data_IF_783370503096
#
_entry.id   IF_783370503096
#
_cell.length_a   1.000
_cell.length_b   1.000
_cell.length_c   1.000
_cell.angle_alpha   90.00
_cell.angle_beta   90.00
_cell.angle_gamma   90.00
#
_symmetry.space_group_name_H-M   'P 1'
#
loop_
_entity.id
_entity.type
_entity.pdbx_description
1 polymer ?
#
# COMPACT_ATOMS: atom_id res chain seq x y z
N UNK A 1 21.99 -6.52 -23.68
CA UNK A 1 21.97 -6.11 -22.66
C UNK A 1 21.65 -6.02 -22.56
N UNK A 2 21.65 -5.77 -22.17
CA UNK A 2 21.25 -5.66 -21.19
C UNK A 2 20.71 -4.87 -20.80
N UNK A 3 20.39 -4.40 -20.95
CA UNK A 3 19.96 -4.17 -20.80
C UNK A 3 19.52 -3.61 -19.76
N UNK A 4 18.79 -3.33 -20.32
CA UNK A 4 18.00 -3.05 -19.31
C UNK A 4 18.03 -3.21 -18.24
N UNK A 5 18.88 -3.10 -17.83
CA UNK A 5 19.31 -4.27 -16.39
C UNK A 5 19.10 -3.02 -15.71
N UNK A 6 19.20 -1.90 -15.58
CA UNK A 6 19.19 -1.29 -14.43
C UNK A 6 17.82 -0.97 -14.38
N UNK A 7 17.08 -1.26 -15.38
CA UNK A 7 15.78 0.38 -15.18
C UNK A 7 14.61 -0.61 -14.80
N UNK A 8 14.39 -0.48 -13.80
CA UNK A 8 12.73 -1.53 -13.21
C UNK A 8 11.71 -0.07 -13.94
N UNK A 9 11.03 -0.63 -14.89
CA UNK A 9 9.16 0.24 -14.80
C UNK A 9 8.54 0.12 -14.32
N UNK A 10 7.71 1.25 -13.68
CA UNK A 10 6.60 0.96 -13.05
C UNK A 10 5.62 1.45 -13.71
N UNK A 11 4.90 0.63 -14.25
CA UNK A 11 3.54 0.92 -15.32
C UNK A 11 2.76 0.69 -14.76
N UNK A 12 1.88 0.19 -13.92
CA UNK A 12 0.93 -0.41 -13.81
C UNK A 12 0.26 0.19 -13.32
N UNK A 13 0.35 1.65 -12.81
CA UNK A 13 -0.58 3.05 -11.85
C UNK A 13 0.37 3.48 -10.75
N UNK A 14 -0.60 4.02 -10.61
CA UNK A 14 -0.56 4.72 -9.31
C UNK A 14 -1.12 4.94 -8.03
N UNK A 15 -0.62 4.59 -7.05
CA UNK A 15 -1.34 4.48 -5.55
C UNK A 15 -0.41 5.72 -4.93
N UNK A 16 -1.34 5.60 -4.74
CA UNK A 16 -1.49 6.99 -3.30
C UNK A 16 -1.50 6.34 -1.24
N UNK A 17 -0.24 6.77 -0.96
CA UNK A 17 -0.30 6.55 0.15
C UNK A 17 -0.38 7.91 1.15
N UNK A 18 -1.26 6.97 2.33
CA UNK A 18 -1.90 7.95 3.12
C UNK A 18 -1.63 7.33 4.53
N UNK A 19 -1.66 8.22 6.02
CA UNK A 19 -1.51 7.43 7.27
C UNK A 19 -2.54 8.28 7.95
N UNK A 20 -2.88 7.29 8.57
CA UNK A 20 -4.13 8.16 10.00
C UNK A 20 -3.70 8.90 10.38
N UNK A 21 -4.55 9.89 10.81
CA UNK A 21 -4.39 10.90 11.40
C UNK A 21 -4.25 11.01 12.93
N UNK A 22 -3.34 11.13 13.67
CA UNK A 22 -2.99 10.35 15.22
C UNK A 22 -3.91 12.20 15.62
N UNK A 23 -4.68 12.02 16.42
CA UNK A 23 -5.48 12.83 17.49
C UNK A 23 -5.55 12.87 18.93
N UNK A 24 -5.09 13.72 19.92
CA UNK A 24 -5.60 13.25 21.10
C UNK A 24 -6.72 13.08 21.37
N UNK A 25 -7.71 13.87 20.75
CA UNK A 25 -9.15 13.92 20.97
C UNK A 25 -9.90 12.60 20.57
N UNK A 26 -8.90 11.97 19.81
CA UNK A 26 -9.84 10.58 19.77
C UNK A 26 -9.95 9.68 19.60
N UNK A 27 -9.78 9.49 21.13
CA UNK A 27 -9.53 8.41 21.87
C UNK A 27 -11.09 7.49 21.98
N UNK A 28 -11.94 7.92 21.39
CA UNK A 28 -12.69 7.09 21.15
C UNK A 28 -13.43 7.32 19.58
N UNK A 29 -12.44 7.26 18.98
CA UNK A 29 -12.99 7.18 17.66
C UNK A 29 -12.29 5.88 17.35
N UNK A 30 -12.49 5.06 17.63
CA UNK A 30 -11.85 3.96 17.36
C UNK A 30 -13.14 3.96 16.25
N UNK A 31 -13.35 4.99 15.36
CA UNK A 31 -14.18 5.09 14.28
C UNK A 31 -13.19 4.40 13.18
N UNK A 32 -14.08 3.88 12.01
CA UNK A 32 -13.05 3.30 10.82
C UNK A 32 -13.05 4.69 10.05
N UNK A 33 -11.55 4.52 9.97
CA UNK A 33 -11.22 5.32 9.17
C UNK A 33 -11.36 5.33 7.93
N UNK A 34 -12.42 5.56 6.77
CA UNK A 34 -12.50 5.17 5.18
C UNK A 34 -12.68 6.42 4.70
N UNK A 35 -12.30 7.38 5.21
CA UNK A 35 -12.15 8.74 4.02
C UNK A 35 -10.99 9.20 4.04
N UNK A 36 -10.74 9.96 3.02
CA UNK A 36 -9.19 10.39 3.31
C UNK A 36 -9.29 11.82 3.85
N UNK A 37 -10.13 12.33 4.28
CA UNK A 37 -10.14 13.45 4.97
C UNK A 37 -9.66 12.95 6.48
N UNK A 38 -9.77 11.71 6.79
CA UNK A 38 -9.10 11.61 7.73
C UNK A 38 -7.78 11.08 8.25
N UNK A 39 -7.18 11.11 6.84
CA UNK A 39 -6.00 10.81 7.04
C UNK A 39 -4.90 12.13 6.12
N UNK A 40 -3.51 11.74 6.64
CA UNK A 40 -2.40 12.65 6.11
C UNK A 40 -2.00 11.94 4.74
N UNK A 41 -1.67 12.78 3.80
CA UNK A 41 -0.88 11.72 2.42
C UNK A 41 0.32 11.72 2.60
N UNK A 42 0.92 10.77 1.89
CA UNK A 42 2.19 10.76 2.70
C UNK A 42 2.85 10.87 1.46
N UNK A 43 2.54 9.57 -0.14
CA UNK A 43 3.54 10.05 -1.01
C UNK A 43 2.90 9.69 -1.87
N UNK A 44 2.72 9.86 -3.32
CA UNK A 44 2.25 9.14 -4.46
C UNK A 44 3.31 8.66 -5.36
N UNK A 45 3.20 7.32 -5.61
CA UNK A 45 3.99 6.80 -6.21
C UNK A 45 3.62 5.47 -7.58
N UNK A 46 4.40 5.59 -8.91
CA UNK A 46 3.85 4.42 -9.47
C UNK A 46 4.37 3.26 -9.14
N UNK A 47 4.13 2.56 -9.44
CA UNK A 47 4.02 0.66 -9.28
C UNK A 47 3.88 -0.06 -10.20
N UNK A 48 4.44 -1.26 -10.14
CA UNK A 48 3.98 -2.28 -10.70
C UNK A 48 3.13 -3.55 -10.06
N UNK A 49 2.41 -4.41 -10.36
CA UNK A 49 1.80 -5.02 -9.95
C UNK A 49 2.36 -6.69 -9.99
N UNK A 50 2.69 -7.09 -9.04
CA UNK A 50 3.01 -8.26 -8.72
C UNK A 50 2.57 -9.54 -8.64
N UNK A 51 2.88 -10.42 -8.98
CA UNK A 51 1.49 -12.13 -8.82
C UNK A 51 1.98 -12.01 -7.33
N UNK A 52 1.02 -12.43 -7.16
CA UNK A 52 0.76 -13.67 -5.68
C UNK A 52 1.12 -14.62 -5.88
N UNK A 53 2.10 -15.14 -5.76
CA UNK A 53 3.24 -16.47 -5.04
C UNK A 53 2.09 -17.44 -4.38
N UNK A 54 2.35 -18.67 -4.46
CA UNK A 54 1.70 -18.91 -2.94
C UNK A 54 2.31 -18.87 -1.91
N UNK A 55 3.62 -18.67 -1.93
CA UNK A 55 4.57 -18.95 -0.90
C UNK A 55 3.78 -17.07 -0.22
N UNK A 56 2.97 -15.93 -1.11
CA UNK A 56 2.78 -15.04 -0.69
C UNK A 56 1.43 -15.31 0.11
N UNK A 57 0.55 -15.99 -0.88
CA UNK A 57 -0.67 -16.61 0.23
C UNK A 57 -0.88 -16.74 1.12
N UNK A 58 0.44 -17.76 1.42
CA UNK A 58 0.36 -18.37 2.68
C UNK A 58 1.22 -17.39 3.75
N UNK A 59 2.03 -16.67 3.54
CA UNK A 59 2.52 -15.59 4.12
C UNK A 59 1.75 -14.90 5.00
N UNK A 60 0.34 -14.77 3.86
CA UNK A 60 -0.54 -13.78 4.63
C UNK A 60 -1.58 -14.41 5.20
N UNK A 61 -1.95 -15.68 5.17
CA UNK A 61 -2.65 -16.17 5.97
C UNK A 61 -1.96 -16.56 7.20
N UNK A 62 -0.62 -16.93 7.37
CA UNK A 62 -0.34 -17.19 8.42
C UNK A 62 -0.02 -15.83 9.25
N UNK A 63 -0.05 -14.76 8.81
CA UNK A 63 -0.41 -13.10 9.45
C UNK A 63 -1.42 -12.92 9.65
N UNK A 64 -2.79 -13.49 9.20
CA UNK A 64 -4.07 -13.10 9.67
C UNK A 64 -4.44 -11.91 8.53
N UNK A 65 -3.86 -11.40 7.32
CA UNK A 65 -4.38 -10.92 6.59
C UNK A 65 -4.57 -11.57 5.21
N UNK A 66 -5.73 -10.73 4.61
CA UNK A 66 -5.89 -11.14 3.43
C UNK A 66 -5.40 -10.58 1.63
N UNK A 67 -4.40 -11.18 0.99
CA UNK A 67 -3.68 -10.54 0.27
C UNK A 67 -4.49 -10.57 -1.26
N UNK A 68 -5.19 -9.23 -1.39
CA UNK A 68 -5.10 -8.68 -2.30
C UNK A 68 -4.86 -8.12 -3.41
N UNK A 69 -3.79 -7.59 -3.47
CA UNK A 69 -2.51 -6.93 -4.26
C UNK A 69 -1.10 -7.30 -3.67
N UNK A 70 -0.01 -7.47 -4.50
CA UNK A 70 1.27 -7.05 -3.69
C UNK A 70 1.48 -6.13 -5.42
N UNK A 71 2.60 -5.14 -4.63
CA UNK A 71 3.17 -4.38 -5.42
C UNK A 71 4.20 -4.06 -5.02
N UNK A 72 4.83 -3.63 -5.89
CA UNK A 72 6.52 -2.52 -5.99
C UNK A 72 6.56 -1.58 -6.43
N UNK A 73 7.71 -0.26 -5.87
CA UNK A 73 7.86 1.03 -6.46
C UNK A 73 9.08 1.18 -5.71
N UNK A 74 9.44 2.28 -6.93
CA UNK A 74 11.20 3.00 -5.89
C UNK A 74 10.63 2.94 -4.50
N UNK A 75 11.94 2.86 -4.03
CA UNK A 75 12.46 3.10 -2.49
C UNK A 75 11.91 4.29 -1.82
N UNK A 76 11.28 4.91 -1.00
CA UNK A 76 10.62 5.55 -0.12
C UNK A 76 10.73 5.37 1.49
N UNK A 77 10.85 6.67 1.99
CA UNK A 77 10.65 6.49 3.43
C UNK A 77 9.26 7.05 3.74
N UNK A 78 8.62 6.41 4.66
CA UNK A 78 7.45 6.86 5.65
C UNK A 78 6.26 6.32 5.21
N UNK A 79 6.24 5.03 4.89
CA UNK A 79 5.69 3.69 4.23
C UNK A 79 5.56 2.83 4.93
N UNK A 80 5.07 2.22 5.66
CA UNK A 80 4.53 0.83 6.51
C UNK A 80 3.19 0.60 7.03
N UNK A 81 3.24 0.04 7.74
CA UNK A 81 1.56 -0.99 7.51
C UNK A 81 0.61 -0.26 8.63
N UNK A 82 1.31 0.84 8.68
CA UNK A 82 0.48 2.03 9.40
C UNK A 82 -0.22 2.51 8.14
N UNK A 83 0.12 2.83 6.93
CA UNK A 83 -0.39 3.73 6.05
C UNK A 83 -1.75 3.04 5.49
N UNK A 84 -2.17 3.82 4.30
CA UNK A 84 -3.50 3.05 3.16
C UNK A 84 -2.93 3.34 2.32
N UNK A 85 -3.44 2.92 1.51
CA UNK A 85 -3.03 2.73 0.19
C UNK A 85 -4.53 2.79 -1.17
N UNK A 86 -4.14 4.11 -1.55
CA UNK A 86 -5.63 4.06 -2.49
C UNK A 86 -4.96 4.03 -4.05
N UNK A 87 -5.99 2.87 -5.10
CA UNK A 87 -5.53 2.64 -6.13
C UNK A 87 -6.38 2.94 -6.51
N UNK A 88 -6.75 3.70 -8.10
CA UNK A 88 -7.87 3.50 -9.19
C UNK A 88 -9.20 3.78 -8.12
N UNK A 89 -9.19 4.54 -7.20
CA UNK A 89 -10.46 4.78 -6.03
C UNK A 89 -10.91 3.54 -4.93
N UNK A 90 -10.01 2.40 -4.92
CA UNK A 90 -10.31 1.88 -3.90
C UNK A 90 -9.28 1.94 -2.75
N UNK A 91 -9.45 1.67 -1.41
CA UNK A 91 -8.55 2.09 -0.30
C UNK A 91 -8.99 0.51 0.04
N UNK A 92 -6.73 0.05 0.18
CA UNK A 92 -6.48 -0.95 0.49
C UNK A 92 -5.50 -0.76 2.01
N UNK A 93 -5.54 -1.24 2.70
CA UNK A 93 -4.78 -1.79 4.15
C UNK A 93 -3.13 -2.08 3.54
N UNK A 94 -2.30 -1.44 4.41
CA UNK A 94 -0.64 -1.89 3.77
C UNK A 94 -0.18 -2.59 4.82
N UNK A 95 -0.84 -4.25 4.69
CA UNK A 95 -0.63 -5.12 5.49
C UNK A 95 0.71 -5.61 5.97
N UNK A 96 1.80 -5.50 4.96
CA UNK A 96 2.73 -5.69 5.17
C UNK A 96 3.65 -4.97 4.27
N UNK A 97 4.93 -4.31 5.26
CA UNK A 97 6.51 -3.98 3.47
C UNK A 97 7.40 -4.77 3.76
N UNK A 98 7.90 -5.10 2.55
CA UNK A 98 9.19 -5.59 2.79
C UNK A 98 9.88 -4.84 1.28
N UNK A 99 11.31 -4.33 2.03
CA UNK A 99 12.15 -3.63 1.05
C UNK A 99 13.58 -4.06 0.28
N UNK A 100 13.81 -4.02 -0.30
CA UNK A 100 15.80 -4.00 -0.91
C UNK A 100 16.10 -2.54 -0.98
N UNK A 101 17.43 -2.81 -1.08
CA UNK A 101 18.05 -1.49 -1.66
C UNK A 101 17.66 -0.38 -2.11
N UNK A 102 16.52 -0.72 -3.05
CA UNK A 102 16.03 0.14 -4.27
C UNK A 102 14.85 0.09 -4.42
N UNK A 103 13.95 -1.26 -3.77
CA UNK A 103 12.83 -1.29 -3.94
C UNK A 103 11.98 -1.47 -2.95
N UNK A 104 10.61 -0.93 -2.80
CA UNK A 104 9.47 -0.94 -1.79
C UNK A 104 8.35 -2.11 -2.51
N UNK A 105 8.36 -2.80 -1.10
CA UNK A 105 7.04 -3.88 -1.84
C UNK A 105 6.03 -3.73 -1.04
N UNK A 106 4.38 -3.69 -1.50
CA UNK A 106 3.54 -3.66 -0.44
C UNK A 106 3.00 -4.72 -0.72
N UNK A 107 2.27 -5.34 0.42
CA UNK A 107 1.23 -6.11 0.71
C UNK A 107 -0.22 -5.71 0.68
N UNK A 108 -0.90 -5.51 0.06
CA UNK A 108 -2.35 -5.17 0.37
C UNK A 108 -3.40 -5.74 0.33
N UNK A 109 -4.31 -4.98 1.52
CA UNK A 109 -5.46 -5.86 1.59
C UNK A 109 -6.68 -4.99 1.26
N UNK A 110 -7.56 -5.83 0.63
CA UNK A 110 -8.54 -4.62 0.05
C UNK A 110 -9.33 -4.12 1.01
N UNK A 111 -10.21 -3.29 1.19
CA UNK A 111 -11.06 -2.70 2.05
C UNK A 111 -12.32 -2.48 1.71
N UNK A 112 -12.09 -1.16 0.91
CA UNK A 112 -13.43 -0.74 -0.03
C UNK A 112 -13.47 0.36 -0.85
N UNK A 113 -14.28 0.48 -2.02
CA UNK A 113 -14.33 1.60 -2.54
C UNK A 113 -14.28 2.79 -2.02
N UNK A 114 -13.52 3.85 -2.60
CA UNK A 114 -14.05 5.21 -1.81
C UNK A 114 -14.92 6.16 -2.39
N UNK A 115 -15.86 6.55 -1.98
CA UNK A 115 -16.84 7.67 -2.62
C UNK A 115 -15.94 8.69 -2.83
N UNK A 116 -15.85 8.75 -4.09
CA UNK A 116 -15.51 9.86 -4.57
C UNK A 116 -16.21 11.59 -4.65
N UNK A 117 -16.58 11.42 -4.15
CA UNK A 117 -17.40 12.68 -3.59
C UNK A 117 -16.95 13.50 -3.36
#
# INVERSE_FOLDING_TARGET
MNKGKGFETYNDGVVSIYREIARATDFNAKRNVSTLDDMDFVVKLNFKELSKREQDLEFAQQNDFTLSMKIKSRLVKGVDNKCKAVIDGYLYDVSYTDKSKTELFLYLEGVKAIDSE
#
